data_IF_685536973902
#
_entry.id   IF_685536973902
#
_cell.length_a   1.000
_cell.length_b   1.000
_cell.length_c   1.000
_cell.angle_alpha   90.00
_cell.angle_beta   90.00
_cell.angle_gamma   90.00
#
_symmetry.space_group_name_H-M   'P 1'
#
loop_
_entity.id
_entity.type
_entity.pdbx_description
1 polymer ?
#
# COMPACT_ATOMS: atom_id res chain seq x y z
N UNK A 1 23.18 -3.96 -8.38
CA UNK A 1 24.59 -2.85 -8.28
C UNK A 1 23.55 -1.81 -9.05
N UNK A 2 22.71 -2.32 -10.40
CA UNK A 2 22.46 -0.72 -11.43
C UNK A 2 21.09 -0.62 -10.62
N UNK A 3 20.43 -0.48 -9.58
CA UNK A 3 19.41 0.44 -8.97
C UNK A 3 20.21 1.19 -8.17
N UNK A 4 21.19 0.89 -7.27
CA UNK A 4 21.87 2.32 -7.05
C UNK A 4 22.53 2.97 -8.05
N UNK A 5 22.79 3.13 -8.90
CA UNK A 5 23.09 3.93 -9.73
C UNK A 5 22.50 5.36 -10.24
N UNK A 6 21.37 4.02 -11.25
CA UNK A 6 20.19 4.74 -11.63
C UNK A 6 18.58 4.63 -11.25
N UNK A 7 18.67 4.38 -10.01
CA UNK A 7 16.65 4.09 -9.67
C UNK A 7 16.65 5.14 -8.35
N UNK A 8 15.68 5.26 -8.25
CA UNK A 8 14.64 5.97 -7.18
C UNK A 8 15.00 5.66 -5.39
N UNK A 9 15.78 5.11 -5.18
CA UNK A 9 16.64 4.21 -3.78
C UNK A 9 17.70 5.36 -3.57
N UNK A 10 18.24 6.23 -4.10
CA UNK A 10 19.27 7.09 -3.78
C UNK A 10 18.91 8.31 -2.43
N UNK A 11 17.15 8.44 -2.67
CA UNK A 11 16.86 9.91 -1.83
C UNK A 11 15.82 9.50 -0.92
N UNK A 12 16.00 9.07 0.15
CA UNK A 12 15.50 8.49 1.43
C UNK A 12 14.21 9.21 1.42
N UNK A 13 13.86 10.33 0.63
CA UNK A 13 12.41 10.98 0.10
C UNK A 13 11.74 10.57 -0.64
N UNK A 14 12.31 9.87 -1.61
CA UNK A 14 11.68 8.62 -2.67
C UNK A 14 11.41 7.51 -1.74
N UNK A 15 11.76 7.15 -0.80
CA UNK A 15 11.17 6.39 0.53
C UNK A 15 10.01 6.59 1.11
N UNK A 16 10.21 7.60 1.26
CA UNK A 16 9.16 8.12 2.64
C UNK A 16 8.16 8.43 1.75
N UNK A 17 7.44 8.71 0.59
CA UNK A 17 6.61 8.76 0.10
C UNK A 17 5.65 7.27 -0.59
N UNK A 18 5.92 6.29 -0.67
CA UNK A 18 5.27 5.44 -0.88
C UNK A 18 5.20 4.29 0.93
N UNK A 19 6.01 5.01 2.21
CA UNK A 19 5.62 4.73 3.19
C UNK A 19 4.35 5.30 3.67
N UNK A 20 4.64 6.70 3.42
CA UNK A 20 3.12 7.65 3.94
C UNK A 20 1.76 6.98 3.03
N UNK A 21 2.09 6.79 2.22
CA UNK A 21 0.90 6.69 1.52
C UNK A 21 0.41 5.24 1.42
N UNK A 22 1.26 4.51 2.39
CA UNK A 22 0.56 3.33 2.68
C UNK A 22 -0.07 3.05 3.74
N UNK A 23 0.54 4.06 4.58
CA UNK A 23 0.16 4.04 6.09
C UNK A 23 -1.10 5.16 5.97
N UNK A 24 -1.56 5.92 4.90
CA UNK A 24 -2.89 7.03 4.86
C UNK A 24 -3.36 5.99 4.20
N UNK A 25 -3.28 4.67 3.11
CA UNK A 25 -4.21 3.75 2.59
C UNK A 25 -4.89 3.06 3.36
N UNK A 26 -4.04 2.63 4.52
CA UNK A 26 -4.57 1.65 5.96
C UNK A 26 -5.47 2.82 6.66
N UNK A 27 -4.85 3.92 7.08
CA UNK A 27 -5.56 4.71 7.95
C UNK A 27 -6.85 5.09 7.74
N UNK A 28 -7.10 5.56 6.56
CA UNK A 28 -8.05 5.81 6.09
C UNK A 28 -9.64 5.07 5.91
N UNK A 29 -9.43 3.53 5.60
CA UNK A 29 -10.79 2.91 5.72
C UNK A 29 -10.83 2.00 6.87
N UNK A 30 -9.72 2.14 7.59
CA UNK A 30 -9.83 1.89 9.02
C UNK A 30 -10.49 2.99 10.03
N UNK A 31 -10.45 3.99 9.58
CA UNK A 31 -11.38 5.34 10.22
C UNK A 31 -12.75 5.37 9.62
N UNK A 32 -13.01 5.21 8.47
CA UNK A 32 -14.16 4.88 7.61
C UNK A 32 -14.91 3.98 8.56
N UNK A 33 -14.21 2.80 8.38
CA UNK A 33 -15.05 1.64 8.99
C UNK A 33 -15.29 1.97 10.71
N UNK A 34 -14.64 2.54 11.62
CA UNK A 34 -14.22 2.35 12.83
C UNK A 34 -15.64 3.65 13.19
N UNK A 35 -15.86 4.64 12.11
CA UNK A 35 -16.95 5.90 12.24
C UNK A 35 -17.96 5.48 11.72
N UNK A 36 -18.33 4.87 10.85
CA UNK A 36 -19.60 4.20 10.55
C UNK A 36 -20.14 2.87 11.67
N UNK A 37 -19.25 2.10 11.97
CA UNK A 37 -19.46 0.95 13.36
C UNK A 37 -19.68 1.76 14.68
N UNK A 38 -19.35 3.12 14.91
CA UNK A 38 -20.22 3.68 16.11
C UNK A 38 -21.07 4.55 16.20
N UNK A 39 -21.53 5.11 14.84
CA UNK A 39 -22.89 5.70 14.60
C UNK A 39 -23.89 4.94 14.27
N UNK A 40 -23.70 3.58 13.80
CA UNK A 40 -24.50 2.43 13.40
C UNK A 40 -24.56 1.53 14.58
N UNK A 41 -23.82 1.14 15.60
CA UNK A 41 -24.07 0.79 17.01
C UNK A 41 -23.17 -0.87 16.60
N UNK A 42 -22.35 -1.04 15.38
CA UNK A 42 -22.21 -2.12 15.11
C UNK A 42 -20.64 -2.31 16.09
N UNK A 43 -19.90 -3.35 15.53
CA UNK A 43 -18.89 -3.94 16.17
C UNK A 43 -17.42 -3.44 15.80
N UNK A 44 -16.77 -3.31 16.35
CA UNK A 44 -15.52 -2.15 15.99
C UNK A 44 -14.52 -3.43 15.80
N UNK A 45 -14.26 -4.70 16.51
CA UNK A 45 -13.44 -5.81 16.10
C UNK A 45 -13.45 -5.70 14.50
N UNK A 46 -14.19 -5.46 13.45
CA UNK A 46 -13.84 -5.84 11.90
C UNK A 46 -12.98 -4.59 11.76
N UNK A 47 -12.32 -4.00 12.20
CA UNK A 47 -11.64 -2.88 11.62
C UNK A 47 -10.56 -3.05 10.90
N UNK A 48 -10.11 -4.61 10.92
CA UNK A 48 -8.39 -5.00 10.22
C UNK A 48 -9.27 -5.53 8.79
N UNK A 49 -10.55 -5.81 8.72
CA UNK A 49 -10.77 -5.90 7.16
C UNK A 49 -10.82 -5.34 6.11
N UNK A 50 -11.28 -3.86 6.16
CA UNK A 50 -10.92 -3.32 4.77
C UNK A 50 -9.72 -2.76 4.88
N UNK A 51 -8.55 -2.83 5.82
CA UNK A 51 -7.50 -2.70 5.82
C UNK A 51 -6.69 -4.02 4.86
N UNK A 52 -7.36 -4.71 4.89
CA UNK A 52 -6.41 -5.81 4.12
C UNK A 52 -6.45 -5.55 3.16
N UNK A 53 -5.07 -5.57 2.06
CA UNK A 53 -4.83 -5.69 1.00
C UNK A 53 -4.62 -7.24 0.24
N UNK A 54 -4.63 -7.35 -0.79
CA UNK A 54 -4.28 -8.96 -1.39
C UNK A 54 -2.90 -8.25 -2.48
N UNK A 55 -2.01 -8.40 -1.82
CA UNK A 55 -0.90 -8.65 -2.34
C UNK A 55 -0.89 -9.56 -4.04
N UNK A 56 -0.97 -10.90 -4.08
CA UNK A 56 -1.34 -11.71 -4.99
C UNK A 56 -2.19 -10.97 -6.37
N UNK A 57 -3.13 -10.66 -6.12
CA UNK A 57 -3.98 -10.17 -6.73
C UNK A 57 -3.79 -8.91 -8.05
N UNK A 58 -2.84 -7.79 -6.63
CA UNK A 58 -2.11 -6.36 -7.14
C UNK A 58 -1.14 -6.69 -8.26
N UNK A 59 -0.09 -7.81 -7.78
CA UNK A 59 0.44 -8.11 -8.66
C UNK A 59 0.63 -8.65 -9.72
N UNK A 60 -0.47 -9.31 -9.91
CA UNK A 60 -1.16 -9.73 -10.94
C UNK A 60 -1.61 -9.10 -11.84
N UNK A 61 -2.42 -8.21 -11.50
CA UNK A 61 -2.86 -7.06 -12.04
C UNK A 61 -2.29 -6.39 -12.98
N UNK A 62 -1.02 -6.07 -11.99
CA UNK A 62 0.32 -5.25 -12.15
C UNK A 62 1.10 -5.88 -13.45
N UNK A 63 1.02 -7.53 -13.79
CA UNK A 63 1.85 -8.36 -14.47
C UNK A 63 0.78 -8.11 -15.78
N UNK A 64 0.17 -7.58 -15.99
CA UNK A 64 -1.02 -7.88 -16.61
C UNK A 64 -0.84 -6.22 -17.18
N UNK A 65 -0.81 -5.07 -16.73
CA UNK A 65 -1.49 -3.58 -17.28
C UNK A 65 0.36 -3.44 -17.20
N UNK A 66 1.20 -3.12 -16.35
CA UNK A 66 2.44 -2.94 -16.38
C UNK A 66 3.23 -2.76 -17.33
N UNK A 67 3.24 -3.76 -18.31
CA UNK A 67 3.86 -3.38 -19.51
C UNK A 67 3.56 -2.28 -20.43
N UNK A 68 2.41 -1.48 -19.68
CA UNK A 68 2.34 -0.48 -20.76
C UNK A 68 2.41 0.71 -19.88
N UNK A 69 3.05 0.82 -18.38
CA UNK A 69 2.98 1.73 -17.46
C UNK A 69 5.17 1.99 -17.64
N UNK A 70 5.16 3.42 -17.23
CA UNK A 70 6.67 3.78 -17.29
C UNK A 70 7.38 3.03 -16.23
N UNK A 71 8.52 2.82 -16.47
CA UNK A 71 9.61 1.66 -15.47
C UNK A 71 9.48 2.41 -13.77
N UNK A 72 9.57 3.90 -14.22
CA UNK A 72 9.13 4.41 -12.59
C UNK A 72 7.95 4.18 -11.50
N UNK A 73 6.69 4.00 -12.81
CA UNK A 73 5.39 3.88 -12.38
C UNK A 73 5.56 2.23 -11.69
N UNK A 74 5.70 1.47 -12.12
CA UNK A 74 6.11 -0.31 -12.13
C UNK A 74 6.97 -0.40 -10.51
N UNK A 75 7.58 0.57 -10.64
CA UNK A 75 8.91 0.31 -9.25
C UNK A 75 8.23 0.74 -8.23
N UNK A 76 7.47 1.43 -7.98
CA UNK A 76 6.71 2.81 -7.13
C UNK A 76 5.38 1.31 -6.97
N UNK A 77 4.92 1.30 -7.38
CA UNK A 77 3.64 0.87 -7.45
C UNK A 77 3.76 -1.14 -6.65
N UNK A 78 5.19 -1.38 -7.06
CA UNK A 78 5.52 -2.30 -6.22
C UNK A 78 5.95 -2.41 -4.85
N UNK A 79 6.89 -1.29 -4.69
CA UNK A 79 7.65 -0.75 -3.27
C UNK A 79 6.18 -0.28 -2.22
N UNK A 80 5.51 0.43 -2.86
CA UNK A 80 3.77 0.20 -2.06
C UNK A 80 3.58 -0.72 -2.00
N UNK A 81 3.12 -1.48 -2.69
CA UNK A 81 2.55 -3.33 -2.60
C UNK A 81 3.23 -3.71 -1.15
N UNK A 82 4.69 -3.76 -1.32
CA UNK A 82 5.42 -4.25 -0.46
C UNK A 82 5.40 -4.08 0.78
N UNK A 83 5.50 -2.44 1.09
CA UNK A 83 5.30 -1.73 2.23
C UNK A 83 3.37 -2.09 2.91
N UNK A 84 2.55 -1.75 2.51
CA UNK A 84 1.19 -2.32 2.63
C UNK A 84 1.42 -4.04 3.26
N UNK A 85 2.07 -4.71 2.88
CA UNK A 85 1.79 -5.98 3.30
C UNK A 85 2.59 -6.40 4.35
N UNK A 86 3.64 -5.06 4.38
CA UNK A 86 4.37 -5.47 5.65
C UNK A 86 3.88 -4.46 7.11
N UNK A 87 2.87 -3.38 6.53
CA UNK A 87 2.17 -3.13 7.22
C UNK A 87 0.68 -4.10 8.06
N UNK A 88 0.03 -4.48 7.49
CA UNK A 88 -1.16 -5.35 7.39
C UNK A 88 -0.12 -6.80 8.17
N UNK A 89 1.43 -7.03 8.49
CA UNK A 89 1.40 -8.33 8.85
C UNK A 89 1.63 -7.66 10.48
N UNK A 90 2.11 -6.48 10.56
CA UNK A 90 2.50 -5.78 11.92
C UNK A 90 1.34 -5.37 12.65
N UNK A 91 0.31 -5.15 12.40
CA UNK A 91 -0.91 -5.46 13.25
C UNK A 91 -1.74 -6.33 13.35
#
# INVERSE_FOLDING_TARGET
KREMVAGQLRDPRAAALPIVAALCGMAVPALVYTLTNVVGGGSLGGWAVPTATDIAFALAVLAVIGTSLPSALRAFLLTLAVVDDLFAILI
#
